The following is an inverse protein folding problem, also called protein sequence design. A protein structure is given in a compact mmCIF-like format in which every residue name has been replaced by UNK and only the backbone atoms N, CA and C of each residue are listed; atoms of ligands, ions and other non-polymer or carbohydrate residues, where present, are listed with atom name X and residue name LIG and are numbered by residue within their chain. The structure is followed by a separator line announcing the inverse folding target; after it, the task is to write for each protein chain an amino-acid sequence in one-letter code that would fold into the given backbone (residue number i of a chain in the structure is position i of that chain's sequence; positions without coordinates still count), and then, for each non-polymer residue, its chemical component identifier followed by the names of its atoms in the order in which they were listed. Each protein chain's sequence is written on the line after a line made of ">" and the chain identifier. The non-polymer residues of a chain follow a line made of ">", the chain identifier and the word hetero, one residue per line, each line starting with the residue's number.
data_IF_116871945092
#
_entry.id   IF_116871945092
#
_cell.length_a   1.000
_cell.length_b   1.000
_cell.length_c   1.000
_cell.angle_alpha   90.00
_cell.angle_beta   90.00
_cell.angle_gamma   90.00
#
_symmetry.space_group_name_H-M   'P 1'
#
loop_
_entity.id
_entity.type
_entity.pdbx_description
1 polymer ?
#
# COMPACT_ATOMS: atom_id res chain seq x y z
N UNK A 1 -5.88 -9.97 -1.56
CA UNK A 1 -5.63 -10.85 -1.71
C UNK A 1 -3.95 -10.65 -2.04
N UNK A 2 -3.42 -10.03 -3.38
CA UNK A 2 -2.28 -9.78 -4.00
C UNK A 2 -1.16 -9.06 -2.49
N UNK A 3 -1.45 -8.45 -1.85
CA UNK A 3 -0.76 -7.12 -1.04
C UNK A 3 -0.08 -8.29 0.38
N UNK A 4 -1.35 -8.75 0.99
CA UNK A 4 -1.23 -9.77 1.91
C UNK A 4 -0.04 -11.14 1.51
N UNK A 5 -0.42 -11.78 -0.05
CA UNK A 5 0.41 -12.39 -0.41
C UNK A 5 1.70 -12.12 -0.69
N UNK A 6 2.18 -10.57 -0.58
CA UNK A 6 3.31 -9.81 -0.77
C UNK A 6 4.17 -10.13 0.36
N UNK A 7 4.03 -9.47 1.54
CA UNK A 7 4.05 -9.52 2.42
C UNK A 7 4.35 -10.53 3.65
N UNK A 8 3.63 -11.95 3.18
CA UNK A 8 3.95 -13.59 3.33
C UNK A 8 5.00 -13.50 2.82
N UNK A 9 4.72 -13.11 1.20
CA UNK A 9 6.51 -13.90 0.66
C UNK A 9 7.70 -13.45 1.19
N UNK A 10 7.55 -11.77 1.70
CA UNK A 10 8.81 -11.38 1.50
C UNK A 10 9.25 -11.71 3.18
N UNK A 11 8.24 -11.99 3.88
CA UNK A 11 9.08 -12.41 5.46
C UNK A 11 9.82 -14.57 5.01
N UNK A 12 8.49 -15.08 4.18
CA UNK A 12 8.65 -16.23 3.79
C UNK A 12 10.47 -16.17 3.48
N UNK A 13 10.84 -15.16 2.29
CA UNK A 13 12.12 -14.80 1.81
C UNK A 13 13.23 -14.91 2.74
N UNK A 14 12.94 -13.82 3.54
CA UNK A 14 13.46 -13.85 5.01
C UNK A 14 14.04 -14.47 5.58
N UNK A 15 12.48 -15.56 6.23
CA UNK A 15 13.05 -16.53 6.46
C UNK A 15 14.19 -17.96 6.04
N UNK A 16 13.91 -18.11 4.69
CA UNK A 16 14.05 -18.73 3.91
C UNK A 16 16.02 -18.27 3.51
N UNK A 17 16.42 -17.09 3.89
CA UNK A 17 17.66 -16.45 3.45
C UNK A 17 18.26 -16.59 4.99
N UNK A 18 17.62 -16.49 6.05
CA UNK A 18 18.31 -16.23 7.46
C UNK A 18 18.01 -17.13 8.52
N UNK A 19 17.14 -18.01 8.30
CA UNK A 19 17.03 -19.36 9.13
C UNK A 19 16.75 -20.59 8.54
N UNK A 20 18.42 -20.69 8.85
CA UNK A 20 18.47 -22.63 8.51
C UNK A 20 17.61 -24.24 8.54
N UNK A 21 17.25 -23.43 9.87
CA UNK A 21 16.11 -24.95 10.21
C UNK A 21 15.06 -24.75 9.60
N UNK A 22 14.00 -23.25 8.89
CA UNK A 22 13.20 -23.42 7.90
C UNK A 22 13.73 -23.62 6.56
N UNK A 23 14.95 -23.16 5.88
CA UNK A 23 15.51 -23.44 4.71
C UNK A 23 15.51 -24.73 4.53
N UNK A 24 16.39 -25.49 5.45
CA UNK A 24 15.78 -27.26 5.74
C UNK A 24 15.08 -27.96 5.48
N UNK A 25 13.89 -27.81 6.30
CA UNK A 25 12.66 -27.87 6.25
C UNK A 25 11.68 -27.82 5.25
N UNK A 26 11.57 -26.67 4.44
CA UNK A 26 11.21 -26.72 3.34
C UNK A 26 11.57 -26.74 1.96
N UNK A 27 12.96 -27.13 1.86
CA UNK A 27 13.83 -27.61 0.81
C UNK A 27 13.69 -29.03 0.97
N UNK A 28 13.60 -29.86 1.92
CA UNK A 28 13.60 -31.03 2.20
C UNK A 28 11.80 -31.80 2.15
N UNK A 29 10.90 -30.67 1.79
CA UNK A 29 9.60 -30.91 1.87
C UNK A 29 9.06 -30.93 0.42
N UNK A 30 9.94 -29.65 -0.57
CA UNK A 30 9.67 -29.70 -1.58
C UNK A 30 10.23 -30.61 -2.86
N UNK A 31 11.60 -31.30 -2.45
CA UNK A 31 12.38 -31.99 -2.79
C UNK A 31 12.76 -31.92 -4.45
N UNK A 32 13.19 -30.75 -4.40
CA UNK A 32 13.78 -29.59 -5.46
C UNK A 32 15.25 -30.41 -5.86
N UNK A 33 15.52 -30.15 -7.07
CA UNK A 33 17.10 -30.64 -7.62
C UNK A 33 18.24 -29.58 -6.91
N UNK A 34 17.84 -28.71 -7.01
CA UNK A 34 18.65 -27.76 -6.59
C UNK A 34 17.90 -26.85 -5.16
N UNK A 35 18.39 -26.79 -4.25
CA UNK A 35 17.94 -26.16 -2.84
C UNK A 35 17.52 -24.14 -3.15
N UNK A 36 16.47 -23.86 -2.50
CA UNK A 36 15.98 -22.53 -2.84
C UNK A 36 16.28 -21.91 -1.26
N UNK A 37 17.44 -20.62 -1.38
CA UNK A 37 18.24 -20.08 -0.53
C UNK A 37 17.23 -18.58 -0.42
N UNK A 38 15.87 -17.98 -1.16
CA UNK A 38 15.48 -17.25 -1.22
C UNK A 38 15.83 -16.13 -2.08
N UNK A 39 16.16 -16.56 -3.38
CA UNK A 39 16.81 -15.53 -4.08
C UNK A 39 15.80 -14.65 -4.85
N UNK A 40 14.74 -15.02 -4.82
CA UNK A 40 13.65 -14.94 -5.47
C UNK A 40 12.83 -13.44 -5.09
N UNK A 41 13.72 -12.25 -5.25
CA UNK A 41 13.05 -10.88 -4.48
C UNK A 41 11.52 -10.50 -5.16
N UNK A 42 10.76 -10.17 -4.54
CA UNK A 42 8.96 -9.68 -4.35
C UNK A 42 9.09 -8.33 -4.12
N UNK A 43 8.87 -7.53 -5.28
CA UNK A 43 8.01 -6.11 -5.04
C UNK A 43 7.26 -5.61 -5.10
N UNK A 44 6.88 -4.77 -4.25
CA UNK A 44 6.25 -3.96 -4.26
C UNK A 44 5.55 -3.24 -5.22
N UNK A 45 4.67 -2.88 -6.07
CA UNK A 45 4.06 -1.99 -7.80
C UNK A 45 4.84 -1.20 -7.17
N UNK A 46 4.37 0.08 -5.95
CA UNK A 46 5.07 0.93 -6.07
C UNK A 46 6.85 1.25 -5.94
N UNK A 47 7.40 0.36 -5.11
CA UNK A 47 9.04 0.33 -5.55
C UNK A 47 9.09 -0.36 -6.58
N UNK A 48 8.44 -0.96 -7.79
CA UNK A 48 9.06 -1.17 -8.75
C UNK A 48 8.84 0.32 -9.79
N UNK A 49 7.50 0.85 -9.57
CA UNK A 49 7.26 2.41 -9.89
C UNK A 49 8.37 3.35 -9.43
N UNK A 50 8.92 3.62 -8.63
CA UNK A 50 9.77 3.92 -7.87
C UNK A 50 11.19 3.54 -8.39
N UNK A 51 11.85 2.42 -8.19
CA UNK A 51 13.34 2.18 -8.16
C UNK A 51 13.28 1.55 -9.40
N UNK A 52 12.47 1.14 -10.55
CA UNK A 52 12.62 0.51 -11.91
C UNK A 52 12.17 0.99 -12.89
N UNK A 53 11.22 1.79 -12.79
CA UNK A 53 10.76 3.02 -13.73
C UNK A 53 11.17 4.33 -13.80
N UNK A 54 11.18 4.43 -12.12
CA UNK A 54 11.39 6.13 -11.71
C UNK A 54 10.12 7.02 -11.69
N UNK A 55 9.68 7.84 -10.86
CA UNK A 55 8.49 8.58 -10.72
C UNK A 55 8.56 9.87 -11.91
N UNK A 56 9.89 9.77 -12.46
CA UNK A 56 10.28 11.00 -13.65
C UNK A 56 9.60 10.74 -14.96
N UNK A 57 9.52 9.64 -15.02
CA UNK A 57 9.59 8.81 -16.25
C UNK A 57 7.33 8.58 -16.31
N UNK A 58 6.94 8.42 -15.17
CA UNK A 58 5.91 8.43 -14.91
C UNK A 58 5.30 10.09 -15.49
N UNK A 59 5.96 10.74 -14.46
CA UNK A 59 5.07 12.20 -14.80
C UNK A 59 5.57 12.72 -16.36
N UNK A 60 6.22 12.35 -17.41
CA UNK A 60 6.57 12.42 -18.59
C UNK A 60 5.66 11.69 -18.87
N UNK A 61 4.86 10.83 -18.40
CA UNK A 61 3.52 9.45 -19.19
C UNK A 61 2.43 10.29 -19.20
N UNK A 62 2.10 11.49 -18.06
CA UNK A 62 0.70 11.45 -17.35
C UNK A 62 0.23 12.78 -18.66
N UNK A 63 -0.70 12.06 -18.77
CA UNK A 63 -1.93 12.68 -20.21
C UNK A 63 -3.31 13.49 -19.32
N UNK A 64 -3.16 12.69 -18.25
CA UNK A 64 -4.03 13.72 -17.48
C UNK A 64 -3.56 14.13 -16.01
N UNK A 65 -2.72 15.38 -16.06
CA UNK A 65 -2.71 15.75 -14.40
C UNK A 65 -3.43 16.15 -13.65
N UNK A 66 -3.05 15.42 -12.70
CA UNK A 66 -4.49 15.63 -11.15
C UNK A 66 -4.00 16.76 -10.64
N UNK A 67 -3.83 18.24 -11.69
CA UNK A 67 -3.90 19.62 -10.33
C UNK A 67 -5.05 19.90 -9.82
N UNK A 68 -5.03 20.60 -8.60
CA UNK A 68 -5.44 20.86 -7.76
C UNK A 68 -6.08 20.03 -6.38
N UNK A 69 -5.96 18.61 -6.74
CA UNK A 69 -6.42 17.70 -6.22
C UNK A 69 -5.59 17.63 -4.87
N UNK A 70 -6.30 18.04 -3.81
CA UNK A 70 -5.50 17.36 -2.37
C UNK A 70 -5.83 15.91 -2.05
N UNK A 71 -4.25 14.91 -1.98
CA UNK A 71 -4.93 13.57 -1.92
C UNK A 71 -3.94 13.03 -0.64
N UNK A 72 -4.86 12.93 0.70
CA UNK A 72 -4.09 11.77 1.50
C UNK A 72 -3.32 10.67 1.15
N UNK A 73 -2.12 10.42 1.19
CA UNK A 73 -1.36 8.86 1.05
C UNK A 73 -1.59 8.12 2.46
N UNK A 74 -2.56 6.80 2.43
CA UNK A 74 -2.76 6.13 3.40
C UNK A 74 -1.44 4.77 3.12
N UNK A 75 -0.98 4.80 4.26
CA UNK A 75 -0.07 3.39 4.27
C UNK A 75 -0.81 2.33 4.72
N UNK A 76 -1.22 2.44 6.17
CA UNK A 76 -1.40 1.65 6.87
C UNK A 76 -0.11 1.08 7.47
N UNK A 77 -0.57 -0.33 8.44
CA UNK A 77 0.69 -0.76 9.09
C UNK A 77 1.20 -1.66 8.46
N UNK A 78 0.58 -2.93 7.37
CA UNK A 78 1.56 -4.06 7.13
C UNK A 78 2.37 -3.34 6.06
N UNK A 79 2.70 -2.23 5.46
CA UNK A 79 2.97 -2.04 4.08
C UNK A 79 4.75 -1.72 4.51
N UNK A 80 4.92 -1.39 5.73
CA UNK A 80 6.07 -0.49 6.69
C UNK A 80 6.38 -1.01 7.62
N UNK A 81 5.85 -2.27 8.09
CA UNK A 81 5.93 -3.16 9.06
C UNK A 81 5.84 -4.43 9.12
N UNK A 82 6.80 -5.47 9.62
CA UNK A 82 8.09 -4.95 10.14
C UNK A 82 9.29 -4.83 9.31
N UNK A 83 9.59 -3.26 9.60
CA UNK A 83 10.79 -2.21 8.47
C UNK A 83 11.81 -3.44 8.30
N UNK A 84 12.57 -4.09 9.23
CA UNK A 84 13.42 -4.66 8.68
C UNK A 84 13.28 -5.61 7.81
N UNK A 85 12.22 -6.62 7.40
CA UNK A 85 11.77 -7.64 6.32
C UNK A 85 11.34 -6.29 5.35
N UNK A 86 10.18 -5.68 5.46
CA UNK A 86 9.69 -4.93 4.40
C UNK A 86 10.58 -3.63 3.63
N UNK A 87 11.60 -3.14 4.44
CA UNK A 87 12.37 -2.36 3.44
C UNK A 87 11.61 -1.42 2.54
N UNK A 88 10.33 -1.39 2.61
CA UNK A 88 9.48 -0.45 1.57
C UNK A 88 9.68 0.84 2.01
N UNK A 89 9.58 1.87 2.83
CA UNK A 89 10.29 3.08 3.59
C UNK A 89 10.04 3.24 4.46
N UNK A 90 10.93 4.15 4.98
CA UNK A 90 10.52 5.06 6.73
C UNK A 90 9.53 4.94 7.21
N UNK A 91 9.68 3.22 8.22
CA UNK A 91 8.02 3.45 8.86
C UNK A 91 7.73 4.11 9.85
N UNK A 92 8.14 5.50 10.01
CA UNK A 92 7.81 6.94 11.04
C UNK A 92 7.21 8.19 10.04
N UNK A 93 7.89 8.04 8.94
CA UNK A 93 7.44 9.25 8.16
C UNK A 93 7.92 8.24 6.75
N UNK A 94 6.83 7.93 5.68
CA UNK A 94 6.94 7.43 4.73
C UNK A 94 7.05 8.63 3.96
N UNK A 95 7.09 8.57 2.17
CA UNK A 95 7.15 9.63 1.49
C UNK A 95 6.67 8.62 -0.01
N UNK A 96 6.94 7.52 -0.39
CA UNK A 96 6.97 7.22 -1.15
C UNK A 96 5.75 7.47 -2.16
N UNK A 97 4.05 7.26 -1.42
CA UNK A 97 3.33 7.18 -1.80
C UNK A 97 2.62 9.13 -2.53
N UNK A 98 3.54 9.84 -1.39
CA UNK A 98 3.19 11.06 -1.19
C UNK A 98 3.93 11.89 -3.00
N UNK A 99 5.12 10.85 -2.89
CA UNK A 99 6.19 11.25 -4.39
C UNK A 99 5.27 10.96 -5.26
N UNK A 100 4.77 9.73 -5.14
CA UNK A 100 3.47 9.80 -6.59
C UNK A 100 2.51 10.48 -6.76
N UNK A 101 1.96 10.54 -5.62
CA UNK A 101 1.18 11.96 -5.94
C UNK A 101 1.51 12.76 -6.70
N UNK A 102 2.58 13.56 -5.92
CA UNK A 102 3.41 14.48 -6.92
C UNK A 102 3.88 14.36 -8.21
N UNK A 103 4.76 12.92 -8.88
CA UNK A 103 4.76 12.77 -9.84
C UNK A 103 3.32 12.56 -10.87
N UNK A 104 2.12 12.52 -10.60
CA UNK A 104 0.75 12.13 -11.04
C UNK A 104 -0.08 13.58 -11.16
N UNK A 105 0.67 14.89 -10.41
CA UNK A 105 0.38 16.55 -10.38
C UNK A 105 -0.52 17.08 -9.36
N UNK A 106 -0.39 15.79 -8.36
CA UNK A 106 -1.23 16.47 -7.47
C UNK A 106 -0.85 16.68 -6.46
N UNK A 107 -1.30 17.63 -5.24
CA UNK A 107 -1.08 18.26 -4.01
C UNK A 107 -0.86 17.35 -2.93
N UNK A 108 0.31 16.16 -2.61
CA UNK A 108 0.09 15.41 -1.31
C UNK A 108 -0.44 16.42 -0.22
N UNK A 109 -1.33 15.02 0.99
CA UNK A 109 -1.72 15.70 2.36
C UNK A 109 -0.65 15.08 2.85
N UNK A 110 -0.09 15.64 3.87
CA UNK A 110 0.39 14.69 5.17
C UNK A 110 -0.37 14.98 6.32
N UNK A 111 -0.63 13.96 7.37
CA UNK A 111 -1.73 13.68 8.24
C UNK A 111 -1.19 13.14 8.90
N UNK A 112 -1.21 12.90 10.58
CA UNK A 112 -0.55 12.16 11.80
C UNK A 112 -1.06 10.66 11.46
N UNK A 113 -2.43 10.86 11.53
CA UNK A 113 -2.92 8.90 11.05
C UNK A 113 -2.42 7.59 9.76
N UNK A 114 -1.61 8.53 8.62
CA UNK A 114 -1.54 7.99 7.56
C UNK A 114 -0.70 6.32 7.68
N UNK A 115 -0.14 5.87 8.84
CA UNK A 115 0.95 5.40 8.98
C UNK A 115 -0.07 4.28 9.97
N UNK A 116 -0.58 4.45 10.44
CA UNK A 116 -2.32 3.89 12.00
C UNK A 116 -2.66 2.82 11.01
N UNK A 117 -3.03 1.40 11.96
CA UNK A 117 -3.94 0.25 11.06
C UNK A 117 -5.28 1.07 11.25
N UNK A 118 -5.69 0.33 10.16
CA UNK A 118 -7.08 0.47 10.04
C UNK A 118 -7.97 -0.23 10.45
N UNK A 119 -7.65 -1.08 11.44
CA UNK A 119 -8.81 -2.48 12.17
C UNK A 119 -8.95 -3.29 11.26
N UNK A 120 -8.44 -3.53 10.17
CA UNK A 120 -9.36 -4.47 8.80
C UNK A 120 -9.24 -5.29 9.54
N UNK A 121 -7.99 -6.27 10.14
CA UNK A 121 -7.69 -7.52 10.90
C UNK A 121 -8.96 -7.55 11.97
N UNK A 122 -9.47 -6.71 12.74
CA UNK A 122 -10.23 -7.05 14.18
C UNK A 122 -11.69 -6.93 13.51
N UNK A 123 -12.02 -6.36 11.99
CA UNK A 123 -13.26 -5.33 11.41
C UNK A 123 -14.24 -6.95 11.80
N UNK A 124 -13.81 -8.03 11.62
CA UNK A 124 -15.31 -9.29 11.96
C UNK A 124 -15.21 -9.52 13.16
N UNK A 125 -14.85 -9.40 14.30
CA UNK A 125 -14.99 -9.60 15.81
C UNK A 125 -14.85 -8.36 16.54
N UNK A 126 -14.57 -7.15 16.52
CA UNK A 126 -14.61 -5.71 16.86
C UNK A 126 -15.16 -4.89 15.99
N UNK A 127 -16.55 -4.85 15.22
CA UNK A 127 -16.42 -4.01 14.09
C UNK A 127 -16.77 -2.34 14.49
N UNK A 128 -16.90 -2.46 15.87
CA UNK A 128 -17.36 -1.14 16.80
C UNK A 128 -15.54 -0.56 16.79
N UNK A 129 -14.57 -0.73 17.27
CA UNK A 129 -13.75 -0.61 17.18
C UNK A 129 -12.57 -0.11 16.26
N UNK A 130 -12.79 -1.43 14.76
CA UNK A 130 -12.66 -0.74 13.58
C UNK A 130 -13.38 0.73 12.99
N UNK A 131 -14.75 0.87 13.02
CA UNK A 131 -14.94 1.80 12.83
C UNK A 131 -14.68 2.96 13.41
N UNK A 132 -14.33 2.54 14.97
CA UNK A 132 -13.80 3.79 15.63
C UNK A 132 -12.13 4.01 15.03
N UNK A 133 -11.84 3.48 14.39
CA UNK A 133 -10.03 3.47 13.85
C UNK A 133 -10.45 3.97 12.43
N UNK A 134 -11.31 3.70 11.79
CA UNK A 134 -11.49 4.51 10.54
C UNK A 134 -11.81 5.92 10.56
N UNK A 135 -12.62 5.92 11.27
CA UNK A 135 -13.41 7.92 11.71
C UNK A 135 -12.06 8.65 12.23
N UNK A 136 -11.00 7.86 12.88
CA UNK A 136 -10.47 8.52 13.33
C UNK A 136 -8.77 8.86 12.39
N UNK A 137 -9.32 8.11 11.12
CA UNK A 137 -7.73 8.20 10.49
C UNK A 137 -8.65 9.36 9.20
N UNK A 138 -9.96 9.07 8.79
CA UNK A 138 -10.87 9.70 7.98
C UNK A 138 -10.63 11.51 8.48
N UNK A 139 -10.96 11.78 9.50
CA UNK A 139 -10.93 12.57 10.37
C UNK A 139 -9.67 13.39 10.36
N UNK A 140 -8.62 12.65 10.90
CA UNK A 140 -6.96 13.26 10.68
C UNK A 140 -6.84 13.98 9.35
N UNK A 141 -6.94 12.85 8.52
CA UNK A 141 -6.81 13.39 6.83
C UNK A 141 -7.42 14.68 6.49
N UNK A 142 -8.91 14.57 6.40
CA UNK A 142 -9.87 15.99 6.47
C UNK A 142 -9.96 17.21 7.14
N UNK A 143 -9.12 17.30 8.63
CA UNK A 143 -8.38 18.18 9.37
C UNK A 143 -7.41 18.90 8.48
N UNK A 144 -6.54 17.97 8.03
CA UNK A 144 -5.00 18.51 7.22
C UNK A 144 -5.79 18.78 5.75
N UNK A 145 -6.93 18.96 5.37
CA UNK A 145 -6.80 19.30 4.01
C UNK A 145 -7.10 18.08 3.15
N UNK A 146 -7.45 17.26 3.06
CA UNK A 146 -7.14 15.95 2.27
C UNK A 146 -8.49 16.20 1.65
N UNK A 147 -8.62 16.00 0.24
CA UNK A 147 -10.05 15.82 -0.51
C UNK A 147 -10.16 14.28 -0.90
N UNK A 148 -9.41 13.30 -0.82
CA UNK A 148 -9.55 12.27 -1.00
C UNK A 148 -8.10 11.58 -0.30
N UNK A 149 -8.43 9.93 -0.03
CA UNK A 149 -7.44 8.96 0.26
C UNK A 149 -7.19 8.39 -0.62
N UNK A 150 -5.79 8.16 -0.78
CA UNK A 150 -5.09 6.64 -1.92
C UNK A 150 -4.37 6.14 -0.95
N UNK A 151 -4.83 4.61 -1.18
CA UNK A 151 -3.68 3.39 -0.72
C UNK A 151 -3.47 2.26 -1.18
N UNK A 152 -2.68 1.65 -1.06
CA UNK A 152 -1.77 0.13 -1.40
C UNK A 152 -2.08 -0.55 -0.84
N UNK A 153 -3.03 -0.84 -0.56
CA UNK A 153 -3.46 -1.72 0.68
C UNK A 153 -5.20 -2.12 0.38
N UNK A 154 -5.47 -3.63 -0.56
CA UNK A 154 -6.74 -3.51 -0.85
C UNK A 154 -7.61 -3.95 0.49
N UNK A 155 -7.04 -4.58 1.45
CA UNK A 155 -7.61 -4.50 2.86
C UNK A 155 -8.04 -3.23 3.98
N UNK A 156 -7.29 -2.19 3.15
CA UNK A 156 -7.13 -0.88 3.96
C UNK A 156 -8.48 -0.08 2.99
N UNK A 157 -7.88 -0.45 2.09
CA UNK A 157 -9.38 0.27 1.03
C UNK A 157 -10.73 -0.26 1.34
N UNK A 158 -10.90 -1.45 1.45
CA UNK A 158 -11.95 -2.13 1.35
C UNK A 158 -12.50 -1.38 2.95
N UNK A 159 -11.85 -1.43 4.28
CA UNK A 159 -12.19 -0.84 5.65
C UNK A 159 -12.63 0.27 5.61
N UNK A 160 -11.62 1.51 5.13
CA UNK A 160 -11.70 2.37 4.95
C UNK A 160 -13.21 3.26 4.08
N UNK A 161 -13.68 2.40 3.16
CA UNK A 161 -15.08 2.41 1.88
C UNK A 161 -15.88 1.88 3.26
N UNK A 162 -16.04 1.07 3.51
CA UNK A 162 -17.20 0.56 4.45
C UNK A 162 -17.53 -0.03 5.77
N UNK A 163 -16.53 0.42 6.82
CA UNK A 163 -16.75 0.26 7.80
C UNK A 163 -16.62 1.63 8.90
N UNK A 164 -16.15 3.01 8.30
CA UNK A 164 -17.13 4.58 8.72
C UNK A 164 -18.32 4.29 9.20
N UNK A 165 -18.29 5.05 10.58
CA UNK A 165 -19.73 5.72 10.81
C UNK A 165 -20.13 6.78 10.19
N UNK A 166 -18.98 7.51 9.38
CA UNK A 166 -19.41 8.93 9.29
C UNK A 166 -19.10 9.11 7.80
N UNK A 167 -19.79 9.28 6.77
CA UNK A 167 -19.66 9.75 5.31
C UNK A 167 -17.64 10.54 5.45
N UNK A 168 -17.29 9.58 4.61
CA UNK A 168 -15.83 9.65 5.06
C UNK A 168 -15.29 10.85 3.67
N UNK A 169 -14.07 10.84 3.67
CA UNK A 169 -13.62 11.08 2.21
C UNK A 169 -13.57 9.98 1.56
N UNK A 170 -13.52 10.00 0.04
CA UNK A 170 -13.29 8.96 -1.24
C UNK A 170 -12.00 8.59 -1.21
N UNK A 171 -12.02 7.28 -1.17
CA UNK A 171 -10.63 6.43 -0.85
C UNK A 171 -10.32 5.78 -2.31
N UNK A 172 -9.56 5.90 -2.94
CA UNK A 172 -8.88 5.19 -4.29
C UNK A 172 -7.65 4.11 -4.46
N UNK A 173 -7.39 3.24 -5.14
CA UNK A 173 -6.51 2.25 -4.98
C UNK A 173 -5.56 2.95 -5.86
N UNK A 174 -4.22 3.26 -5.62
CA UNK A 174 -3.30 3.78 -6.04
C UNK A 174 -2.77 3.72 -8.03
N UNK A 175 -3.30 2.14 -7.89
CA UNK A 175 -3.48 2.42 -9.38
C UNK A 175 -4.24 2.82 -10.36
N UNK A 176 -5.56 2.79 -9.75
CA UNK A 176 -6.93 3.49 -10.33
C UNK A 176 -6.47 4.93 -10.67
N UNK A 177 -5.60 5.92 -9.34
CA UNK A 177 -5.31 6.84 -9.94
C UNK A 177 -4.45 6.69 -11.08
N UNK A 178 -3.45 6.14 -11.13
CA UNK A 178 -2.32 5.70 -11.80
C UNK A 178 -3.11 5.90 -13.20
N UNK A 179 -3.93 4.83 -13.52
CA UNK A 179 -4.79 4.49 -15.09
C UNK A 179 -5.27 5.95 -14.76
N UNK A 180 -5.93 6.70 -14.35
CA UNK A 180 -6.55 7.98 -14.07
C UNK A 180 -5.90 9.05 -15.01
N UNK A 181 -5.02 9.19 -14.54
CA UNK A 181 -3.15 10.32 -14.47
C UNK A 181 -2.62 9.70 -16.12
N UNK A 182 -2.74 8.54 -16.46
CA UNK A 182 -2.00 8.29 -17.36
C UNK A 182 -3.30 7.97 -18.59
N UNK A 183 -4.45 8.25 -18.82
CA UNK A 183 -5.74 8.44 -19.43
C UNK A 183 -5.88 6.77 -20.02
N UNK A 184 -6.06 6.21 -19.29
CA UNK A 184 -6.42 5.01 -19.54
C UNK A 184 -7.52 5.26 -19.02
N UNK A 185 -8.45 3.83 -20.20
CA UNK A 185 -9.80 3.67 -19.48
C UNK A 185 -9.94 2.15 -19.35
N UNK A 186 -10.34 2.08 -18.30
CA UNK A 186 -11.00 0.51 -17.80
C UNK A 186 -12.39 0.57 -19.01
N UNK A 187 -12.01 -0.60 -20.09
CA UNK A 187 -12.72 -1.35 -20.86
C UNK A 187 -13.13 -2.62 -19.96
N UNK A 188 -14.15 -2.51 -18.92
CA UNK A 188 -14.87 -3.19 -18.41
C UNK A 188 -15.72 -4.13 -19.66
N UNK A 189 -14.93 -5.48 -19.37
CA UNK A 189 -15.51 -6.31 -20.87
C UNK A 189 -16.77 -7.01 -19.49
N UNK A 190 -17.88 -6.58 -19.55
CA UNK A 190 -18.84 -6.85 -18.92
C UNK A 190 -19.38 -8.63 -19.28
#
# INVERSE_FOLDING_TARGET
>A
RRQRQMCIRDSVNDDMANVEDIQTKVNNYMALSEPYLGETKVLHYLEVLRDVVGFDKIKEKVVNPLKGRKIGAYYGCMLLRPSTTMQFDDPENPTIIEDFIKALGATPVVYPMRNECCGGYISLKEKKMASNMVDQIMASASYKGAEELITACPLCMYNLRNNGTKEGLPVTYFTELLAEALGIKEEVQA
#
